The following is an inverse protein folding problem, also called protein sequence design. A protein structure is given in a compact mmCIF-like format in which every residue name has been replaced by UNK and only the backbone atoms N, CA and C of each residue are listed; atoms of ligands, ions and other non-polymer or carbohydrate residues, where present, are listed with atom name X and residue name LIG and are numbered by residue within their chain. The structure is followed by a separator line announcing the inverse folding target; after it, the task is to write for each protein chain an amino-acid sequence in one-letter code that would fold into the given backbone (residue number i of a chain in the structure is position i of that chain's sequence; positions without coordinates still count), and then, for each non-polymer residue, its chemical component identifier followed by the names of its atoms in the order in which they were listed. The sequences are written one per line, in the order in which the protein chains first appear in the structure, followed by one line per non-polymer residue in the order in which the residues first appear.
data_IF_319855472023
#
_entry.id   IF_319855472023
#
_cell.length_a   1.000
_cell.length_b   1.000
_cell.length_c   1.000
_cell.angle_alpha   90.00
_cell.angle_beta   90.00
_cell.angle_gamma   90.00
#
_symmetry.space_group_name_H-M   'P 1'
#
loop_
_entity.id
_entity.type
_entity.pdbx_description
1 polymer ?
#
# COMPACT_ATOMS: atom_id res chain seq x y z
N UNK A 1 14.16 14.58 -4.41
CA UNK A 1 13.91 13.20 -4.83
C UNK A 1 12.83 12.27 -4.58
N UNK A 2 11.97 11.70 -4.98
CA UNK A 2 10.78 10.58 -4.34
C UNK A 2 11.76 9.54 -3.97
N UNK A 3 10.90 8.93 -2.45
CA UNK A 3 11.01 7.46 -2.03
C UNK A 3 10.57 6.60 -3.19
N UNK A 4 11.84 5.49 -3.31
CA UNK A 4 11.61 4.42 -4.15
C UNK A 4 10.37 3.57 -3.05
N UNK A 5 9.76 2.95 -3.57
CA UNK A 5 8.38 2.39 -2.53
C UNK A 5 8.36 0.81 -3.57
N UNK A 6 7.60 -0.15 -2.50
CA UNK A 6 7.53 -1.56 -2.79
C UNK A 6 5.51 -1.46 -2.89
N UNK A 7 5.41 -1.90 -4.33
CA UNK A 7 4.06 -2.31 -4.06
C UNK A 7 4.17 -3.64 -4.21
N UNK A 8 3.36 -4.58 -3.16
CA UNK A 8 2.11 -5.64 -4.01
C UNK A 8 1.03 -5.19 -4.13
N UNK A 9 0.33 -5.93 -5.21
CA UNK A 9 -0.31 -5.69 -6.51
C UNK A 9 -1.16 -7.45 -6.25
N UNK A 10 -2.05 -7.78 -4.77
CA UNK A 10 -2.15 -8.97 -5.15
C UNK A 10 -3.76 -8.60 -4.97
N UNK A 11 -4.61 -10.20 -5.83
CA UNK A 11 -5.79 -10.27 -6.33
C UNK A 11 -7.15 -9.39 -5.86
N UNK A 12 -6.58 -10.40 -4.18
CA UNK A 12 -7.64 -9.45 -3.26
C UNK A 12 -7.53 -8.21 -2.16
N UNK A 13 -6.35 -8.04 -1.99
CA UNK A 13 -5.80 -6.82 -1.27
C UNK A 13 -3.93 -6.29 -2.14
N UNK A 14 -4.05 -4.90 -2.16
CA UNK A 14 -2.48 -4.92 -1.90
C UNK A 14 -2.08 -4.05 -0.77
N UNK A 15 -0.79 -3.92 -0.68
CA UNK A 15 0.05 -3.18 0.44
C UNK A 15 1.43 -2.15 -0.39
N UNK A 16 1.38 -1.64 0.39
CA UNK A 16 2.69 -0.68 0.10
C UNK A 16 3.53 -0.51 1.40
N UNK A 17 5.13 -0.39 1.08
CA UNK A 17 6.06 -0.16 1.79
C UNK A 17 7.23 1.03 1.38
N UNK A 18 8.37 1.37 2.37
CA UNK A 18 9.01 2.17 2.19
C UNK A 18 10.27 1.67 2.76
N UNK A 19 11.66 1.72 2.51
CA UNK A 19 12.85 1.12 3.05
C UNK A 19 12.85 2.85 4.00
N UNK A 20 12.91 2.99 5.37
CA UNK A 20 13.36 3.41 6.40
C UNK A 20 14.41 3.26 7.38
N UNK A 21 15.42 3.25 7.57
CA UNK A 21 16.26 3.24 8.55
C UNK A 21 16.92 2.21 7.90
N UNK A 22 17.32 1.31 7.06
CA UNK A 22 17.21 0.05 6.73
C UNK A 22 16.57 -0.74 6.98
N UNK A 23 15.44 -0.72 7.26
CA UNK A 23 14.32 -1.64 7.57
C UNK A 23 13.05 -0.99 6.77
N UNK A 24 12.51 -2.29 5.75
CA UNK A 24 11.25 -2.31 4.93
C UNK A 24 9.89 -1.96 6.39
N UNK A 25 9.26 -0.74 6.22
CA UNK A 25 7.77 -0.16 6.98
C UNK A 25 6.44 -0.09 6.06
N UNK A 26 5.31 -0.85 6.77
CA UNK A 26 4.48 -0.74 5.65
C UNK A 26 3.56 0.60 6.17
N UNK A 27 3.35 1.23 4.74
CA UNK A 27 2.70 2.40 5.01
C UNK A 27 1.05 2.41 5.60
N UNK A 28 0.57 2.80 6.32
CA UNK A 28 -1.17 2.32 6.76
C UNK A 28 -1.65 3.22 5.27
N UNK A 29 -3.09 2.68 5.14
CA UNK A 29 -3.60 3.25 4.04
C UNK A 29 -4.65 4.36 4.95
N UNK A 30 -5.49 5.64 4.08
CA UNK A 30 -6.61 6.42 4.87
C UNK A 30 -7.43 5.84 5.88
N UNK A 31 -7.61 4.55 5.68
CA UNK A 31 -7.92 3.74 6.94
C UNK A 31 -8.10 3.42 8.16
N UNK A 32 -6.54 3.56 7.89
CA UNK A 32 -5.16 3.34 9.31
C UNK A 32 -5.01 1.58 8.88
N UNK A 33 -5.40 1.07 8.10
CA UNK A 33 -5.19 -0.48 7.87
C UNK A 33 -4.05 -0.46 7.14
N UNK A 34 -3.60 -1.90 7.41
CA UNK A 34 -1.88 -1.86 6.83
C UNK A 34 -2.26 -2.65 4.98
N UNK A 35 -3.55 -2.98 4.84
CA UNK A 35 -3.62 -3.32 3.73
C UNK A 35 -5.05 -3.01 3.24
N UNK A 36 -4.93 -2.71 1.70
CA UNK A 36 -6.16 -2.33 0.72
C UNK A 36 -6.85 -3.36 0.06
N UNK A 37 -8.09 -3.54 -0.18
CA UNK A 37 -8.52 -4.14 -0.61
C UNK A 37 -8.27 -3.88 -2.11
N UNK A 38 -8.18 -5.00 -3.21
CA UNK A 38 -8.27 -4.52 -4.56
C UNK A 38 -9.44 -4.58 -5.91
N UNK A 39 -9.97 -3.57 -5.29
CA UNK A 39 -11.22 -3.46 -5.61
C UNK A 39 -11.46 -1.43 -6.33
N UNK A 40 -12.13 -1.92 -7.50
CA UNK A 40 -12.49 -0.12 -7.77
C UNK A 40 -14.02 -0.37 -8.08
N UNK A 41 -14.76 0.63 -7.14
CA UNK A 41 -16.05 0.99 -7.59
C UNK A 41 -16.51 2.23 -8.47
N UNK A 42 -17.35 1.63 -9.20
CA UNK A 42 -18.15 3.40 -10.51
C UNK A 42 -19.74 3.64 -9.59
N UNK A 43 -19.29 4.12 -8.83
CA UNK A 43 -20.74 4.83 -8.20
C UNK A 43 -21.89 4.92 -9.53
N UNK A 44 -23.12 4.97 -9.67
CA UNK A 44 -23.85 5.10 -10.71
C UNK A 44 -24.52 7.11 -10.65
#
# INVERSE_FOLDING_TARGET
MSKIIGIDLGTTNSVVSIMEGGEAKVIPNEEGARTTPSVVAFLK
#
